data_IF_223207090616
#
_entry.id   IF_223207090616
#
_cell.length_a   1.000
_cell.length_b   1.000
_cell.length_c   1.000
_cell.angle_alpha   90.00
_cell.angle_beta   90.00
_cell.angle_gamma   90.00
#
_symmetry.space_group_name_H-M   'P 1'
#
loop_
_entity.id
_entity.type
_entity.pdbx_description
1 polymer ?
#
# COMPACT_ATOMS: atom_id res chain seq x y z
N UNK A 1 22.47 -15.41 30.92
CA UNK A 1 22.11 -14.02 30.74
C UNK A 1 21.96 -14.09 29.30
N UNK A 2 21.25 -14.41 28.65
CA UNK A 2 20.63 -14.96 27.58
C UNK A 2 19.31 -14.05 27.24
N UNK A 3 19.04 -12.63 27.44
CA UNK A 3 18.08 -11.70 27.26
C UNK A 3 17.71 -10.65 26.02
N UNK A 4 19.03 -10.73 24.93
CA UNK A 4 19.61 -9.61 24.26
C UNK A 4 19.09 -10.12 22.44
N UNK A 5 18.37 -11.25 22.09
CA UNK A 5 18.09 -11.67 21.02
C UNK A 5 16.61 -11.68 20.60
N UNK A 6 15.85 -11.53 21.34
CA UNK A 6 14.18 -11.53 21.72
C UNK A 6 13.66 -10.30 21.61
N UNK A 7 13.99 -9.43 21.91
CA UNK A 7 13.80 -7.99 21.51
C UNK A 7 13.92 -7.12 20.64
N UNK A 8 14.86 -7.94 19.86
CA UNK A 8 15.38 -7.30 18.53
C UNK A 8 14.58 -8.05 17.69
N UNK A 9 14.35 -9.24 17.61
CA UNK A 9 13.28 -10.17 17.07
C UNK A 9 11.30 -9.15 16.81
N UNK A 10 11.53 -8.79 18.09
CA UNK A 10 10.32 -8.76 17.82
C UNK A 10 10.15 -7.04 17.47
N UNK A 11 11.10 -6.17 17.48
CA UNK A 11 10.88 -5.06 17.22
C UNK A 11 11.53 -4.68 15.72
N UNK A 12 11.89 -6.09 14.66
CA UNK A 12 11.92 -6.47 13.58
C UNK A 12 10.38 -6.99 13.11
N UNK A 13 9.92 -7.39 13.52
CA UNK A 13 8.56 -7.90 13.27
C UNK A 13 7.56 -6.84 13.46
N UNK A 14 7.49 -6.07 14.27
CA UNK A 14 6.73 -4.80 14.36
C UNK A 14 7.00 -3.78 13.11
N UNK A 15 8.13 -3.59 13.04
CA UNK A 15 8.73 -2.81 11.59
C UNK A 15 8.07 -3.80 10.51
N UNK A 16 8.20 -4.75 10.43
CA UNK A 16 7.58 -5.44 8.99
C UNK A 16 5.76 -5.14 9.01
N UNK A 17 5.49 -5.06 9.85
CA UNK A 17 3.91 -5.16 10.45
C UNK A 17 3.00 -3.83 9.84
N UNK A 18 4.09 -2.57 10.08
CA UNK A 18 4.10 -1.84 10.03
C UNK A 18 3.78 -1.22 8.56
N UNK A 19 5.07 -1.84 8.06
CA UNK A 19 4.99 -1.44 6.43
C UNK A 19 3.77 -2.76 5.71
N UNK A 20 3.76 -3.17 6.18
CA UNK A 20 2.66 -4.25 5.28
C UNK A 20 1.60 -3.42 5.69
N UNK A 21 1.03 -3.07 6.91
CA UNK A 21 -0.17 -2.08 7.33
C UNK A 21 -0.53 -0.65 6.64
N UNK A 22 1.20 -0.36 5.76
CA UNK A 22 1.29 1.11 5.07
C UNK A 22 0.91 0.85 3.55
N UNK A 23 1.31 -0.27 3.08
CA UNK A 23 0.96 -0.98 1.89
C UNK A 23 -0.30 -0.89 1.58
N UNK A 24 -0.95 -1.95 2.76
CA UNK A 24 -2.67 -1.66 3.11
C UNK A 24 -3.50 -0.44 2.27
N UNK A 25 -2.85 0.63 2.61
CA UNK A 25 -3.38 2.16 2.44
C UNK A 25 -3.78 2.47 1.05
N UNK A 26 -2.49 2.45 0.35
CA UNK A 26 -2.61 2.49 -0.95
C UNK A 26 -3.71 1.73 -1.98
N UNK A 27 -3.35 0.38 -1.36
CA UNK A 27 -4.06 -0.89 -1.82
C UNK A 27 -5.77 -0.63 -1.68
N UNK A 28 -6.35 0.11 -1.00
CA UNK A 28 -7.14 0.22 -0.27
C UNK A 28 -7.81 1.50 -1.28
N UNK A 29 -6.91 1.95 -1.34
CA UNK A 29 -7.59 3.75 -2.45
C UNK A 29 -7.46 3.09 -3.79
N UNK A 30 -6.75 2.11 -3.82
CA UNK A 30 -6.90 1.67 -5.36
C UNK A 30 -8.03 1.00 -5.65
N UNK A 31 -8.43 0.36 -5.02
CA UNK A 31 -9.82 -0.87 -4.96
C UNK A 31 -11.18 0.24 -5.16
N UNK A 32 -10.88 1.25 -4.15
CA UNK A 32 -12.56 2.51 -3.54
C UNK A 32 -12.42 2.99 -4.90
N UNK A 33 -11.37 3.52 -5.68
CA UNK A 33 -11.43 4.39 -6.18
C UNK A 33 -11.74 3.56 -8.07
N UNK A 34 -11.24 2.16 -7.74
CA UNK A 34 -11.90 1.59 -9.27
C UNK A 34 -13.34 1.47 -9.02
N UNK A 35 -13.93 0.69 -8.02
CA UNK A 35 -15.19 0.88 -7.21
C UNK A 35 -15.70 1.69 -8.19
N UNK A 36 -15.19 2.88 -7.25
CA UNK A 36 -16.41 4.64 -7.80
C UNK A 36 -16.48 4.91 -9.28
N UNK A 37 -15.25 4.51 -9.67
CA UNK A 37 -14.94 4.72 -11.56
C UNK A 37 -15.93 3.96 -12.14
N UNK A 38 -15.92 2.21 -11.77
CA UNK A 38 -16.94 1.13 -12.22
C UNK A 38 -18.53 2.38 -11.79
N UNK A 39 -18.82 2.02 -10.66
CA UNK A 39 -20.53 3.16 -10.51
C UNK A 39 -20.27 3.70 -11.45
N UNK A 40 -19.41 5.10 -11.55
CA UNK A 40 -19.83 6.16 -12.49
C UNK A 40 -19.68 6.07 -13.66
N UNK A 41 -19.35 5.06 -14.31
CA UNK A 41 -19.28 4.24 -15.60
C UNK A 41 -21.15 3.66 -16.14
N UNK A 42 -20.77 3.08 -14.78
CA UNK A 42 -22.50 2.73 -14.77
C UNK A 42 -24.09 3.30 -15.01
N UNK A 43 -23.58 5.06 -15.16
CA UNK A 43 -24.56 6.05 -14.79
C UNK A 43 -25.02 6.86 -16.58
N UNK A 44 -26.60 7.26 -16.72
CA UNK A 44 -27.11 7.23 -17.95
C UNK A 44 -25.58 8.72 -18.42
N UNK A 45 -25.23 9.06 -17.67
CA UNK A 45 -24.64 10.22 -18.25
C UNK A 45 -23.05 10.12 -17.37
N UNK A 46 -21.90 9.68 -17.62
CA UNK A 46 -20.79 9.97 -16.90
C UNK A 46 -20.06 10.98 -17.09
N UNK A 47 -19.19 11.71 -15.70
CA UNK A 47 -18.58 12.50 -15.88
C UNK A 47 -17.03 12.16 -16.12
N UNK A 48 -16.68 12.71 -17.12
CA UNK A 48 -15.50 12.43 -17.88
C UNK A 48 -13.95 13.06 -16.77
N UNK A 49 -14.20 14.02 -16.65
CA UNK A 49 -13.42 14.80 -15.63
C UNK A 49 -13.00 13.99 -14.03
N UNK A 50 -14.35 13.79 -13.89
CA UNK A 50 -14.12 12.82 -12.70
C UNK A 50 -13.04 11.78 -12.48
N UNK A 51 -13.83 10.79 -13.70
CA UNK A 51 -13.32 9.62 -13.78
C UNK A 51 -11.22 10.13 -14.25
N UNK A 52 -11.25 11.03 -14.61
CA UNK A 52 -9.65 11.00 -14.79
C UNK A 52 -8.86 11.62 -13.35
N UNK A 53 -10.06 12.06 -12.67
CA UNK A 53 -9.00 12.78 -11.26
C UNK A 53 -9.45 11.00 -10.40
N UNK A 54 -10.22 9.55 -10.43
CA UNK A 54 -10.15 8.37 -9.68
C UNK A 54 -9.29 7.96 -10.69
N UNK A 55 -8.64 8.11 -12.22
CA UNK A 55 -7.25 7.51 -12.35
C UNK A 55 -6.13 8.39 -12.02
N UNK A 56 -5.87 9.49 -11.87
CA UNK A 56 -4.93 10.08 -11.53
C UNK A 56 -4.56 9.47 -9.75
N UNK A 57 -5.67 9.54 -8.89
CA UNK A 57 -5.72 8.77 -7.94
C UNK A 57 -4.43 7.46 -7.74
N UNK A 58 -5.55 6.02 -8.87
CA UNK A 58 -5.12 4.91 -8.71
C UNK A 58 -3.68 5.08 -9.32
N UNK A 59 -2.92 6.06 -10.14
CA UNK A 59 -1.75 5.75 -10.71
C UNK A 59 -0.68 6.13 -9.62
N UNK A 60 -0.99 7.05 -8.52
CA UNK A 60 -0.57 7.70 -7.73
C UNK A 60 -0.15 6.84 -6.74
N UNK A 61 -1.47 6.06 -6.38
CA UNK A 61 -1.44 4.76 -5.33
C UNK A 61 -0.68 3.41 -5.71
N UNK A 62 -0.65 3.06 -7.00
CA UNK A 62 0.06 2.43 -7.65
C UNK A 62 2.14 2.60 -7.28
N UNK A 63 2.51 4.42 -7.38
CA UNK A 63 3.34 4.65 -7.20
C UNK A 63 4.12 4.46 -6.30
N UNK A 64 2.73 4.73 -4.82
CA UNK A 64 3.30 4.43 -3.43
C UNK A 64 3.54 3.21 -3.31
N UNK A 65 2.65 2.18 -4.38
CA UNK A 65 2.65 0.95 -3.48
C UNK A 65 3.88 0.56 -3.69
N UNK A 66 4.59 0.63 -4.86
CA UNK A 66 5.68 0.81 -5.06
C UNK A 66 7.10 0.90 -4.19
N UNK A 67 6.95 2.35 -3.83
CA UNK A 67 7.84 2.20 -2.34
C UNK A 67 8.25 2.30 -1.56
N UNK A 68 6.82 1.49 -1.51
CA UNK A 68 6.61 0.80 0.36
C UNK A 68 6.74 -0.46 0.06
N UNK A 69 6.69 -1.30 -1.35
CA UNK A 69 7.78 -2.68 -1.56
C UNK A 69 8.75 -2.57 -1.78
N UNK A 70 9.42 -1.25 -2.15
CA UNK A 70 10.91 -1.43 -1.93
C UNK A 70 11.20 -1.45 -0.61
N UNK A 71 10.75 -0.48 0.38
CA UNK A 71 11.37 -0.68 1.86
C UNK A 71 10.86 -1.74 2.59
N UNK A 72 9.70 -2.77 2.30
CA UNK A 72 9.63 -3.95 2.49
C UNK A 72 10.73 -5.24 1.99
N UNK A 73 10.87 -4.70 0.95
CA UNK A 73 11.98 -5.84 0.63
C UNK A 73 13.49 -5.01 1.08
N UNK A 74 13.82 -4.29 1.50
CA UNK A 74 14.72 -3.99 2.36
C UNK A 74 15.01 -4.49 3.82
N UNK A 75 13.97 -4.04 4.56
CA UNK A 75 13.45 -4.79 6.01
C UNK A 75 14.08 -6.23 5.66
N UNK A 76 13.47 -6.94 4.49
CA UNK A 76 13.56 -8.30 4.76
C UNK A 76 14.91 -9.10 4.72
N UNK A 77 15.34 -7.66 3.51
CA UNK A 77 17.07 -8.59 3.10
C UNK A 77 17.44 -8.30 4.35
N UNK A 78 17.64 -7.20 5.34
CA UNK A 78 18.33 -7.24 6.46
C UNK A 78 18.06 -8.74 7.10
N UNK A 79 17.16 -8.88 7.50
CA UNK A 79 16.43 -9.92 8.54
C UNK A 79 17.17 -11.45 7.91
N UNK A 80 18.09 -11.36 6.74
CA UNK A 80 17.93 -12.80 5.85
C UNK A 80 19.39 -12.65 6.03
N UNK A 81 20.54 -11.22 6.45
CA UNK A 81 21.80 -11.11 6.22
C UNK A 81 22.77 -11.44 7.62
#
# INVERSE_FOLDING_TARGET
MSGTSDWADTAVSDAINTLIHDLRNPLNNIAMNAELGSLILHTDSYDKEKLEELFAVIVRQCRQCSVELERLKAAVDELAS
#
